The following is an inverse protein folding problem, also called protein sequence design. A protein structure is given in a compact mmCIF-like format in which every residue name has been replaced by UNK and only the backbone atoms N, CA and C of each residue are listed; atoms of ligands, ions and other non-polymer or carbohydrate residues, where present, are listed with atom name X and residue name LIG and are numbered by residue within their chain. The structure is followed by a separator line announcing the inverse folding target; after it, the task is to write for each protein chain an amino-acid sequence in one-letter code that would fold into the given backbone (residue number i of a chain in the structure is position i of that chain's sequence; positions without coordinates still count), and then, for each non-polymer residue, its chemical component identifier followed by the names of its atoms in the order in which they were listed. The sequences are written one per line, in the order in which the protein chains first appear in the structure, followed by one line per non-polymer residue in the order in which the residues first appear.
data_IF_863915467075
#
_entry.id   IF_863915467075
#
_cell.length_a   1.000
_cell.length_b   1.000
_cell.length_c   1.000
_cell.angle_alpha   90.00
_cell.angle_beta   90.00
_cell.angle_gamma   90.00
#
_symmetry.space_group_name_H-M   'P 1'
#
loop_
_entity.id
_entity.type
_entity.pdbx_description
1 polymer ?
#
# COMPACT_ATOMS: atom_id res chain seq x y z
N UNK A 1 10.69 7.75 -18.95
CA UNK A 1 8.91 7.69 -17.97
C UNK A 1 9.65 8.35 -16.33
N UNK A 2 8.85 9.08 -16.21
CA UNK A 2 9.29 9.77 -14.59
C UNK A 2 8.56 9.11 -13.56
N UNK A 3 8.51 8.78 -12.07
CA UNK A 3 7.83 7.87 -11.48
C UNK A 3 6.18 8.34 -11.60
N UNK A 4 5.42 9.84 -11.72
CA UNK A 4 4.45 9.82 -11.62
C UNK A 4 3.46 9.17 -13.14
N UNK A 5 4.47 9.27 -14.09
CA UNK A 5 3.89 8.77 -15.36
C UNK A 5 3.66 7.27 -15.19
N UNK A 6 4.89 6.59 -14.75
CA UNK A 6 5.02 5.35 -14.62
C UNK A 6 3.90 4.61 -13.66
N UNK A 7 3.56 5.42 -12.30
CA UNK A 7 2.82 5.47 -10.87
C UNK A 7 1.16 5.40 -11.48
N UNK A 8 0.91 6.18 -12.61
CA UNK A 8 -0.65 6.75 -12.71
C UNK A 8 -0.90 5.24 -13.87
N UNK A 9 0.38 4.71 -14.70
CA UNK A 9 -0.05 3.47 -15.67
C UNK A 9 -0.25 2.09 -14.79
N UNK A 10 -0.15 1.74 -13.60
CA UNK A 10 0.09 0.90 -12.50
C UNK A 10 -1.22 1.27 -12.08
N UNK A 11 -1.67 2.39 -11.64
CA UNK A 11 -3.18 2.91 -11.11
C UNK A 11 -4.30 2.68 -11.73
N UNK A 12 -3.89 2.96 -13.23
CA UNK A 12 -4.96 2.70 -14.24
C UNK A 12 -5.49 1.38 -14.73
N UNK A 13 -3.92 0.38 -14.07
CA UNK A 13 -4.81 -1.39 -14.04
C UNK A 13 -4.30 -1.98 -12.99
N UNK A 14 -5.40 -1.95 -11.79
CA UNK A 14 -4.94 -2.47 -10.19
C UNK A 14 -5.78 -3.60 -10.61
N UNK A 15 -4.85 -4.32 -9.57
CA UNK A 15 -5.40 -5.71 -9.45
C UNK A 15 -6.09 -6.22 -8.68
N UNK A 16 -7.85 -6.05 -9.24
CA UNK A 16 -9.00 -6.24 -8.27
C UNK A 16 -8.86 -7.16 -7.81
N UNK A 17 -8.57 -8.33 -8.00
CA UNK A 17 -8.46 -9.57 -7.56
C UNK A 17 -7.89 -9.76 -6.04
N UNK A 18 -6.46 -9.25 -6.03
CA UNK A 18 -5.73 -8.93 -5.13
C UNK A 18 -6.40 -7.86 -4.03
N UNK A 19 -7.24 -7.47 -4.07
CA UNK A 19 -8.58 -6.28 -3.58
C UNK A 19 -9.01 -6.88 -2.95
N UNK A 20 -9.75 -8.24 -3.24
CA UNK A 20 -10.47 -9.44 -2.46
C UNK A 20 -10.03 -10.34 -0.96
N UNK A 21 -8.75 -10.21 -1.15
CA UNK A 21 -8.02 -10.95 0.07
C UNK A 21 -7.99 -9.95 1.28
N UNK A 22 -8.11 -8.82 1.24
CA UNK A 22 -8.32 -7.68 2.46
C UNK A 22 -9.80 -8.23 2.64
N UNK A 23 -10.68 -8.90 2.16
CA UNK A 23 -11.92 -9.62 2.92
C UNK A 23 -11.85 -10.33 4.01
N UNK A 24 -10.94 -10.93 3.72
CA UNK A 24 -10.62 -12.47 4.34
C UNK A 24 -9.32 -12.41 5.71
N UNK A 25 -8.50 -11.42 5.38
CA UNK A 25 -7.06 -11.16 5.56
C UNK A 25 -7.11 -9.57 6.73
N UNK A 26 -7.21 -9.91 8.27
CA UNK A 26 -7.27 -8.79 8.52
C UNK A 26 -6.34 -8.07 8.83
N UNK A 27 -5.26 -8.84 9.11
CA UNK A 27 -3.57 -8.48 8.70
C UNK A 27 -3.73 -7.17 7.43
N UNK A 28 -4.06 -7.74 6.22
CA UNK A 28 -3.49 -6.75 5.20
C UNK A 28 -5.07 -5.96 4.65
N UNK A 29 -6.03 -6.18 6.04
CA UNK A 29 -6.81 -4.77 6.46
C UNK A 29 -5.82 -3.87 7.35
N UNK A 30 -5.57 -4.32 7.97
CA UNK A 30 -4.56 -3.33 9.07
C UNK A 30 -3.33 -2.62 8.79
N UNK A 31 -2.76 -3.00 7.44
CA UNK A 31 -1.21 -2.80 7.35
C UNK A 31 -2.30 -1.94 5.95
N UNK A 32 -3.25 -1.94 5.17
CA UNK A 32 -3.57 -1.04 4.44
C UNK A 32 -4.25 0.28 4.67
N UNK A 33 -4.82 0.28 6.20
CA UNK A 33 -5.34 1.23 6.85
C UNK A 33 -4.19 2.09 7.45
N UNK A 34 -2.89 1.51 8.29
CA UNK A 34 -2.19 2.15 8.88
C UNK A 34 -0.91 2.82 7.65
N UNK A 35 -0.89 1.82 6.31
CA UNK A 35 0.23 2.89 5.56
C UNK A 35 -0.44 3.61 5.06
N UNK A 36 -1.71 4.06 4.82
CA UNK A 36 -2.39 5.46 4.46
C UNK A 36 -2.07 6.55 5.71
N UNK A 37 -1.69 6.39 6.63
CA UNK A 37 -1.16 7.37 7.76
C UNK A 37 0.35 7.35 7.53
N UNK A 38 0.97 6.44 7.19
CA UNK A 38 2.71 6.92 6.78
C UNK A 38 2.91 6.82 5.38
N UNK A 39 2.82 8.06 5.09
CA UNK A 39 3.29 8.34 3.47
C UNK A 39 4.75 8.37 3.43
N UNK A 40 4.99 6.95 2.40
CA UNK A 40 6.34 7.48 2.17
C UNK A 40 7.43 8.15 1.56
N UNK A 41 8.57 8.66 1.62
CA UNK A 41 9.09 9.98 1.16
C UNK A 41 9.67 9.68 -0.14
N UNK A 42 9.35 10.49 -0.75
CA UNK A 42 9.73 10.73 -2.73
C UNK A 42 11.44 10.67 -2.38
N UNK A 43 12.36 9.84 -2.75
CA UNK A 43 13.94 9.87 -2.94
C UNK A 43 14.43 10.26 -4.21
N UNK A 44 13.55 9.79 -5.31
CA UNK A 44 13.60 10.02 -6.74
C UNK A 44 12.89 10.13 -7.79
N UNK A 45 12.85 10.88 -8.74
CA UNK A 45 11.46 11.26 -9.47
C UNK A 45 11.66 10.22 -11.05
N UNK A 46 12.86 9.55 -11.03
CA UNK A 46 13.27 8.53 -12.28
C UNK A 46 13.34 7.33 -11.73
N UNK A 47 12.38 6.28 -11.77
CA UNK A 47 13.49 5.16 -11.86
C UNK A 47 14.01 4.21 -12.78
N UNK A 48 15.01 3.35 -12.42
CA UNK A 48 15.76 2.63 -13.23
C UNK A 48 15.37 2.02 -13.93
N UNK A 49 14.25 1.56 -14.01
CA UNK A 49 13.32 0.68 -14.59
C UNK A 49 11.60 1.20 -14.86
N UNK A 50 11.46 0.62 -15.89
CA UNK A 50 9.75 0.76 -16.43
C UNK A 50 8.55 -0.37 -15.75
N UNK A 51 9.01 -0.53 -14.05
CA UNK A 51 8.86 -1.82 -13.38
C UNK A 51 8.17 -1.27 -11.71
N UNK A 52 7.27 -1.87 -11.04
CA UNK A 52 6.44 -1.87 -10.31
C UNK A 52 8.07 -1.56 -8.80
N UNK A 53 9.20 -2.78 -9.28
CA UNK A 53 9.82 -2.57 -8.09
C UNK A 53 10.51 -1.49 -7.99
N UNK A 54 10.81 -0.67 -9.21
CA UNK A 54 12.20 0.42 -9.56
C UNK A 54 10.48 1.68 -9.25
N UNK A 55 9.56 1.68 -8.69
CA UNK A 55 8.88 2.90 -8.62
C UNK A 55 9.21 2.57 -6.97
N UNK A 56 8.91 1.25 -6.12
CA UNK A 56 9.31 1.34 -4.91
C UNK A 56 10.81 2.04 -4.59
N UNK A 57 11.52 1.47 -4.68
CA UNK A 57 13.11 1.55 -4.93
C UNK A 57 13.57 3.28 -5.13
N UNK A 58 12.09 4.48 -5.45
CA UNK A 58 12.52 5.60 -5.77
C UNK A 58 11.64 6.07 -4.34
N UNK A 59 11.29 5.48 -3.35
CA UNK A 59 10.38 5.96 -2.09
C UNK A 59 11.24 5.09 -0.80
N UNK A 60 11.18 5.82 0.48
CA UNK A 60 11.26 5.05 1.77
C UNK A 60 10.41 5.37 2.33
N UNK A 61 9.63 4.50 2.98
CA UNK A 61 8.49 3.40 3.89
C UNK A 61 9.01 3.58 5.06
N UNK A 62 8.86 4.39 6.17
CA UNK A 62 8.92 4.63 7.22
C UNK A 62 8.31 3.27 8.32
N UNK A 63 9.32 2.05 8.33
CA UNK A 63 8.35 0.56 8.74
C UNK A 63 8.44 0.86 10.29
N UNK A 64 9.40 1.37 10.99
CA UNK A 64 9.04 1.53 12.67
C UNK A 64 8.11 2.61 12.75
N UNK A 65 7.65 3.26 12.24
CA UNK A 65 6.31 3.93 12.20
C UNK A 65 5.29 3.28 12.51
N UNK A 66 4.91 2.33 11.09
CA UNK A 66 3.82 1.24 10.56
C UNK A 66 3.48 0.52 11.76
N UNK A 67 5.38 -0.22 12.21
CA UNK A 67 5.23 -1.12 13.32
C UNK A 67 4.46 -0.41 14.15
N UNK A 68 4.75 0.38 14.98
CA UNK A 68 4.45 1.41 15.92
C UNK A 68 2.69 1.65 15.90
N UNK A 69 2.13 2.02 14.72
CA UNK A 69 0.74 2.01 14.49
C UNK A 69 -0.38 1.10 14.91
N UNK A 70 0.88 -0.39 14.08
CA UNK A 70 -0.19 -1.50 13.61
C UNK A 70 0.04 -2.03 15.24
N UNK A 71 0.92 -1.57 16.52
CA UNK A 71 1.20 -2.50 17.34
C UNK A 71 1.44 -3.75 17.18
N UNK A 72 2.59 -3.89 16.55
CA UNK A 72 3.89 -4.77 15.87
C UNK A 72 5.04 -4.57 15.89
N UNK A 73 6.10 -5.79 15.90
CA UNK A 73 7.57 -5.42 15.70
C UNK A 73 7.58 -5.02 14.63
N UNK A 74 8.83 -4.59 14.17
CA UNK A 74 9.32 -3.98 12.85
C UNK A 74 9.29 -5.02 11.37
N UNK A 75 9.77 -6.18 12.25
CA UNK A 75 9.93 -7.18 11.40
C UNK A 75 8.75 -8.23 10.80
N UNK A 76 7.99 -8.26 11.77
CA UNK A 76 6.44 -8.44 11.01
C UNK A 76 5.88 -7.17 10.36
N UNK A 77 6.22 -5.97 10.06
CA UNK A 77 5.67 -4.68 9.64
C UNK A 77 5.85 -4.68 8.14
N UNK A 78 7.18 -5.05 8.14
CA UNK A 78 8.29 -5.31 7.10
C UNK A 78 7.34 -6.44 6.05
N UNK A 79 7.24 -7.61 6.67
CA UNK A 79 6.70 -8.79 6.03
C UNK A 79 5.48 -8.30 5.49
N UNK A 80 4.60 -7.78 6.12
CA UNK A 80 3.46 -7.28 5.90
C UNK A 80 3.29 -6.14 4.68
N UNK A 81 4.26 -5.11 5.04
CA UNK A 81 4.56 -3.79 3.42
C UNK A 81 4.73 -4.78 2.53
N UNK A 82 5.55 -5.65 2.72
CA UNK A 82 5.99 -6.34 1.12
C UNK A 82 5.02 -7.05 0.79
N UNK A 83 4.04 -7.52 1.60
CA UNK A 83 2.63 -8.44 1.12
C UNK A 83 1.55 -6.94 0.21
N UNK A 84 1.92 -6.12 1.08
CA UNK A 84 0.29 -4.85 0.38
C UNK A 84 1.05 -4.84 -0.62
N UNK A 85 2.55 -3.90 -0.69
CA UNK A 85 3.12 -3.92 -2.10
C UNK A 85 3.21 -5.16 -3.23
N UNK A 86 3.60 -6.49 -2.92
CA UNK A 86 2.97 -7.03 -4.22
C UNK A 86 1.68 -7.48 -4.54
N UNK A 87 0.96 -7.26 -3.37
CA UNK A 87 -0.38 -7.04 -4.00
C UNK A 87 -1.04 -5.91 -4.67
N UNK A 88 -0.37 -4.63 -4.67
CA UNK A 88 -0.58 -3.70 -5.15
C UNK A 88 -1.59 -3.44 -4.45
N UNK A 89 -1.87 -3.20 -3.45
CA UNK A 89 -2.96 -2.82 -2.43
C UNK A 89 -2.90 -1.27 -1.84
N UNK A 90 -1.48 -0.83 -1.96
CA UNK A 90 -1.10 0.22 -1.58
C UNK A 90 -0.03 0.44 -2.85
N UNK A 91 0.41 1.71 -2.95
CA UNK A 91 1.19 2.51 -3.83
C UNK A 91 2.01 3.50 -3.26
N UNK A 92 3.49 3.72 -4.05
CA UNK A 92 4.67 4.16 -3.73
C UNK A 92 4.41 5.68 -3.26
N UNK A 93 3.24 6.35 -4.04
CA UNK A 93 2.95 7.63 -3.83
C UNK A 93 1.82 7.88 -1.87
N UNK A 94 1.70 6.89 -1.53
CA UNK A 94 0.97 6.80 -0.22
C UNK A 94 -0.24 6.83 -0.14
N UNK A 95 -1.07 6.76 -1.63
CA UNK A 95 -2.71 6.40 -1.80
C UNK A 95 -2.50 4.74 -1.77
N UNK A 96 -4.00 3.98 -1.72
CA UNK A 96 -4.25 3.15 -2.29
C UNK A 96 -5.28 2.52 -3.23
N UNK A 97 -5.01 1.09 -3.12
CA UNK A 97 -6.28 0.69 -4.33
C UNK A 97 -7.50 1.09 -4.19
N UNK A 98 -8.06 2.03 -5.12
CA UNK A 98 -9.57 1.75 -5.27
C UNK A 98 -10.54 1.13 -4.61
N UNK A 99 -10.70 -0.08 -4.67
CA UNK A 99 -11.39 -1.21 -4.15
C UNK A 99 -10.80 -1.81 -2.52
N UNK A 100 -9.59 -1.20 -2.57
CA UNK A 100 -9.36 -1.67 -0.80
C UNK A 100 -10.00 -0.34 -0.26
N UNK A 101 -10.05 1.03 -0.87
CA UNK A 101 -10.93 2.04 -0.20
C UNK A 101 -12.28 1.92 0.41
N UNK A 102 -12.40 1.40 -0.81
CA UNK A 102 -14.19 0.46 -0.33
C UNK A 102 -15.06 -0.56 0.50
N UNK A 103 -13.68 -1.52 0.45
CA UNK A 103 -13.88 -2.35 1.80
C UNK A 103 -13.65 -1.95 3.12
N UNK A 104 -12.64 -0.92 3.13
CA UNK A 104 -12.32 0.00 4.33
C UNK A 104 -14.02 0.50 4.71
N UNK A 105 -14.32 1.26 4.39
CA UNK A 105 -14.87 1.92 4.15
C UNK A 105 -16.59 1.16 4.76
N UNK A 106 -16.38 0.25 3.72
CA UNK A 106 -17.75 -0.87 3.94
C UNK A 106 -17.61 -1.44 5.23
N UNK A 107 -16.31 -2.05 5.68
CA UNK A 107 -16.30 -2.39 6.98
C UNK A 107 -16.37 -1.80 8.35
N UNK A 108 -16.53 -0.41 8.05
CA UNK A 108 -16.23 1.01 8.92
C UNK A 108 -18.10 0.77 9.36
N UNK A 109 -18.67 1.21 7.89
CA UNK A 109 -20.42 0.87 7.73
C UNK A 109 -21.21 0.30 8.66
N UNK A 110 -20.38 -1.20 8.35
CA UNK A 110 -21.03 -2.58 9.09
C UNK A 110 -20.72 -2.59 10.36
N UNK A 111 -19.44 -1.73 10.72
CA UNK A 111 -19.49 -1.96 12.49
C UNK A 111 -20.29 -0.96 12.94
N UNK A 112 -20.55 0.15 12.54
CA UNK A 112 -21.26 1.16 12.94
C UNK A 112 -22.64 0.81 12.69
N UNK A 113 -23.30 -0.44 12.67
CA UNK A 113 -24.95 -0.40 12.29
C UNK A 113 -25.47 -1.56 13.24
#
# INVERSE_FOLDING_TARGET
MNFDELLEQYKANPRRESAALVLNDGALLKYCVVFKQVKPRRLADWPEEATWKALWDCVLVDVDAIATLADDVPAVAMRNIERIKGLRLVYPDGTIQPMVEKIIAKRITDALS
#
